data_IF_689000301628
#
_entry.id   IF_689000301628
#
_cell.length_a   1.000
_cell.length_b   1.000
_cell.length_c   1.000
_cell.angle_alpha   90.00
_cell.angle_beta   90.00
_cell.angle_gamma   90.00
#
_symmetry.space_group_name_H-M   'P 1'
#
loop_
_entity.id
_entity.type
_entity.pdbx_description
1 polymer ?
#
# COMPACT_ATOMS: atom_id res chain seq x y z
N UNK A 1 -1.70 -32.59 -18.56
CA UNK A 1 -1.59 -31.96 -20.34
C UNK A 1 -0.47 -31.48 -20.44
N UNK A 2 0.46 -32.15 -21.38
CA UNK A 2 1.93 -30.92 -21.82
C UNK A 2 1.00 -30.17 -23.11
N UNK A 3 1.05 -28.84 -22.60
CA UNK A 3 0.87 -27.80 -23.60
C UNK A 3 1.95 -27.32 -24.46
N UNK A 4 1.95 -27.07 -25.64
CA UNK A 4 3.22 -26.51 -26.31
C UNK A 4 3.28 -25.13 -26.24
N UNK A 5 4.08 -24.62 -26.75
CA UNK A 5 4.41 -23.06 -26.62
C UNK A 5 4.24 -22.28 -27.97
N UNK A 6 2.99 -21.38 -28.22
CA UNK A 6 2.69 -20.68 -29.25
C UNK A 6 3.87 -20.18 -30.23
N UNK A 7 4.99 -19.78 -29.18
CA UNK A 7 6.22 -18.83 -30.45
C UNK A 7 7.04 -20.07 -30.73
N UNK A 8 7.28 -21.41 -30.56
CA UNK A 8 8.60 -21.71 -30.39
C UNK A 8 8.52 -23.01 -29.91
N UNK A 9 6.96 -24.06 -29.75
CA UNK A 9 6.96 -25.36 -29.82
C UNK A 9 7.32 -25.97 -28.33
N UNK A 10 8.52 -25.36 -27.75
CA UNK A 10 8.69 -26.14 -26.62
C UNK A 10 7.87 -26.67 -25.50
N UNK A 11 7.51 -27.38 -24.79
CA UNK A 11 6.74 -28.21 -23.49
C UNK A 11 6.73 -27.19 -22.67
N UNK A 12 5.27 -26.95 -22.25
CA UNK A 12 5.39 -25.81 -21.20
C UNK A 12 4.40 -26.55 -20.21
N UNK A 13 4.46 -26.62 -19.16
CA UNK A 13 3.79 -26.95 -17.90
C UNK A 13 3.11 -25.85 -16.95
N UNK A 14 3.00 -24.91 -17.33
CA UNK A 14 2.83 -23.37 -17.23
C UNK A 14 2.28 -22.42 -17.93
N UNK A 15 1.32 -21.89 -17.91
CA UNK A 15 0.62 -20.50 -19.07
C UNK A 15 1.29 -19.36 -18.68
N UNK A 16 2.28 -18.72 -19.39
CA UNK A 16 2.99 -17.24 -19.33
C UNK A 16 1.78 -15.74 -20.01
N UNK A 17 1.23 -15.49 -19.21
CA UNK A 17 1.33 -13.84 -19.72
C UNK A 17 -0.68 -14.27 -20.31
N UNK A 18 -1.18 -15.29 -20.01
CA UNK A 18 -2.53 -15.56 -20.53
C UNK A 18 -2.95 -16.17 -21.95
N UNK A 19 -1.20 -16.69 -22.00
CA UNK A 19 -1.28 -17.34 -23.40
C UNK A 19 -0.43 -18.37 -23.13
N UNK A 20 -0.39 -19.84 -24.11
CA UNK A 20 0.28 -21.23 -23.91
C UNK A 20 1.97 -20.40 -24.64
N UNK A 21 2.66 -19.90 -23.74
CA UNK A 21 4.21 -19.63 -24.35
C UNK A 21 5.07 -19.98 -22.73
N UNK A 22 6.16 -20.20 -23.38
CA UNK A 22 7.36 -21.00 -22.72
C UNK A 22 7.71 -19.52 -22.02
N UNK A 23 8.49 -20.19 -20.36
CA UNK A 23 9.07 -19.06 -20.11
C UNK A 23 10.10 -18.01 -20.50
N UNK A 24 11.07 -19.06 -21.53
CA UNK A 24 11.82 -17.77 -22.06
C UNK A 24 11.42 -17.31 -23.12
N UNK A 25 10.21 -17.28 -23.94
CA UNK A 25 9.13 -16.51 -25.05
C UNK A 25 8.69 -15.29 -24.24
N UNK A 26 8.18 -15.28 -22.97
CA UNK A 26 7.80 -14.44 -22.06
C UNK A 26 8.52 -13.46 -21.62
N UNK A 27 9.54 -13.75 -21.45
CA UNK A 27 10.83 -12.80 -20.67
C UNK A 27 11.29 -11.98 -21.73
N UNK A 28 11.61 -12.87 -22.92
CA UNK A 28 12.14 -12.21 -23.90
C UNK A 28 11.20 -11.16 -24.77
N UNK A 29 9.85 -11.28 -24.67
CA UNK A 29 8.62 -10.33 -24.95
C UNK A 29 8.98 -9.22 -23.97
N UNK A 30 8.81 -9.46 -22.73
CA UNK A 30 8.99 -8.16 -21.86
C UNK A 30 9.80 -7.52 -22.27
N UNK A 31 11.14 -7.88 -22.08
CA UNK A 31 12.53 -7.26 -22.26
C UNK A 31 11.99 -6.46 -23.57
N UNK A 32 11.69 -6.80 -24.90
CA UNK A 32 11.78 -6.44 -26.36
C UNK A 32 10.51 -5.27 -26.29
N UNK A 33 9.56 -4.99 -25.76
CA UNK A 33 8.31 -4.14 -25.44
C UNK A 33 9.08 -3.28 -24.88
N UNK A 34 10.16 -3.27 -23.92
CA UNK A 34 10.56 -2.09 -23.24
C UNK A 34 12.04 -1.80 -24.12
N UNK A 35 12.52 -2.61 -24.85
CA UNK A 35 13.37 -1.86 -26.11
C UNK A 35 13.28 -0.47 -26.62
N UNK A 36 13.72 0.25 -26.66
CA UNK A 36 14.23 1.02 -27.47
C UNK A 36 14.68 1.08 -28.65
N UNK A 37 15.13 -0.38 -28.72
CA UNK A 37 15.86 -0.98 -30.21
C UNK A 37 15.04 -1.51 -30.90
N UNK A 38 14.71 -1.37 -32.28
CA UNK A 38 13.68 -1.63 -32.83
C UNK A 38 14.68 -3.37 -33.48
N UNK A 39 13.87 -4.57 -33.42
CA UNK A 39 14.56 -5.78 -34.02
C UNK A 39 14.50 -5.80 -35.51
N UNK A 40 15.59 -5.96 -36.25
CA UNK A 40 15.91 -6.04 -37.71
C UNK A 40 15.59 -7.09 -38.32
N UNK A 41 14.63 -7.79 -39.37
CA UNK A 41 14.76 -8.82 -39.91
C UNK A 41 16.03 -8.90 -40.39
N UNK A 42 16.74 -9.81 -41.13
CA UNK A 42 18.14 -9.71 -41.90
C UNK A 42 17.96 -11.10 -42.94
N UNK A 43 16.86 -11.65 -43.26
CA UNK A 43 16.65 -13.08 -44.08
C UNK A 43 15.00 -12.11 -44.78
N UNK A 44 15.34 -12.75 -45.91
CA UNK A 44 13.80 -12.44 -46.57
C UNK A 44 12.91 -13.97 -46.82
N UNK A 45 13.45 -15.43 -45.85
CA UNK A 45 13.00 -16.64 -45.88
C UNK A 45 12.73 -16.23 -44.43
N UNK A 46 12.55 -15.80 -43.08
CA UNK A 46 12.25 -16.23 -42.25
C UNK A 46 10.59 -16.51 -41.62
N UNK A 47 10.06 -15.79 -42.75
CA UNK A 47 8.51 -16.37 -42.90
C UNK A 47 7.96 -18.24 -43.43
N UNK A 48 9.24 -18.39 -44.09
CA UNK A 48 9.17 -19.77 -44.38
C UNK A 48 9.94 -20.82 -43.04
N UNK A 49 10.66 -20.69 -42.04
CA UNK A 49 11.21 -21.46 -41.35
C UNK A 49 10.28 -21.85 -40.32
N UNK A 50 8.89 -21.82 -40.48
CA UNK A 50 8.39 -22.04 -39.39
C UNK A 50 8.33 -21.72 -38.14
N UNK A 51 7.74 -22.42 -36.91
CA UNK A 51 7.43 -21.91 -35.37
C UNK A 51 8.95 -21.80 -34.72
N UNK A 52 10.08 -21.92 -35.16
CA UNK A 52 11.60 -22.15 -35.04
C UNK A 52 12.41 -20.86 -35.40
N UNK A 53 12.24 -19.78 -35.98
CA UNK A 53 13.11 -18.84 -36.19
C UNK A 53 13.83 -17.71 -35.39
N UNK A 54 15.21 -18.29 -34.67
CA UNK A 54 16.27 -17.54 -34.20
C UNK A 54 16.38 -16.06 -34.24
N UNK A 55 15.25 -15.41 -35.33
CA UNK A 55 15.34 -14.25 -35.57
C UNK A 55 14.28 -13.78 -34.53
N UNK A 56 15.07 -12.34 -33.84
CA UNK A 56 14.57 -12.05 -32.50
C UNK A 56 13.35 -10.95 -33.07
N UNK A 57 13.44 -10.32 -34.51
CA UNK A 57 12.43 -9.53 -35.16
C UNK A 57 11.14 -10.59 -35.32
N UNK A 58 11.30 -11.44 -35.81
CA UNK A 58 9.79 -12.32 -36.09
C UNK A 58 9.34 -13.48 -35.10
N UNK A 59 10.35 -13.59 -33.82
CA UNK A 59 9.86 -14.11 -32.51
C UNK A 59 9.54 -12.68 -31.83
N UNK A 60 9.25 -11.61 -31.88
CA UNK A 60 8.59 -10.66 -31.44
C UNK A 60 7.38 -10.43 -31.94
N UNK A 61 7.36 -10.04 -33.08
CA UNK A 61 6.07 -9.77 -34.35
C UNK A 61 4.92 -10.96 -34.05
N UNK A 62 5.83 -12.21 -34.18
CA UNK A 62 4.91 -13.72 -33.91
C UNK A 62 3.77 -13.50 -32.18
N UNK A 63 4.81 -12.99 -31.10
CA UNK A 63 4.53 -12.51 -30.03
C UNK A 63 3.38 -11.81 -29.80
N UNK A 64 3.48 -10.42 -30.46
CA UNK A 64 2.76 -9.36 -30.81
C UNK A 64 1.52 -9.84 -31.24
N UNK A 65 1.28 -10.48 -32.29
CA UNK A 65 0.22 -11.19 -33.05
C UNK A 65 -0.87 -12.29 -32.34
N UNK A 66 -0.17 -13.10 -31.64
CA UNK A 66 -1.15 -13.76 -30.26
C UNK A 66 -1.87 -12.62 -29.59
N UNK A 67 -1.05 -11.54 -28.50
CA UNK A 67 -1.53 -10.95 -27.92
C UNK A 67 -3.10 -10.06 -28.57
N UNK A 68 -2.73 -9.70 -29.63
CA UNK A 68 -3.77 -8.86 -30.39
C UNK A 68 -4.87 -9.52 -30.67
N UNK A 69 -4.88 -10.83 -31.45
CA UNK A 69 -5.41 -11.48 -31.13
C UNK A 69 -6.38 -12.32 -30.09
N UNK A 70 -5.69 -12.56 -29.01
CA UNK A 70 -6.00 -12.83 -27.92
C UNK A 70 -7.23 -11.69 -27.11
N UNK A 71 -6.77 -10.44 -27.17
CA UNK A 71 -7.70 -9.08 -26.63
C UNK A 71 -8.84 -8.85 -27.76
N UNK A 72 -8.87 -9.27 -28.80
CA UNK A 72 -10.45 -9.15 -29.80
C UNK A 72 -11.26 -10.15 -29.57
N UNK A 73 -10.97 -11.29 -29.07
CA UNK A 73 -12.21 -12.14 -28.59
C UNK A 73 -13.27 -12.32 -27.60
N UNK A 74 -12.83 -10.80 -26.91
CA UNK A 74 -13.33 -10.76 -25.97
C UNK A 74 -14.68 -9.81 -25.89
N UNK A 75 -14.90 -9.15 -27.02
CA UNK A 75 -15.37 -7.91 -27.44
C UNK A 75 -16.97 -8.54 -27.77
N UNK A 76 -17.53 -9.47 -27.95
CA UNK A 76 -19.13 -9.77 -28.63
C UNK A 76 -19.81 -10.63 -27.76
N UNK A 77 -20.46 -10.31 -26.64
CA UNK A 77 -22.06 -10.71 -26.45
C UNK A 77 -22.71 -9.43 -25.71
N UNK A 78 -24.02 -8.91 -26.19
CA UNK A 78 -24.92 -8.39 -25.60
C UNK A 78 -26.13 -8.75 -25.17
N UNK A 79 -26.26 -8.68 -23.65
CA UNK A 79 -27.46 -9.59 -23.04
C UNK A 79 -28.54 -8.35 -22.54
N UNK A 80 -29.79 -8.47 -23.32
CA UNK A 80 -31.06 -7.63 -22.97
C UNK A 80 -31.78 -7.79 -21.35
N UNK A 81 -31.83 -7.21 -20.88
CA UNK A 81 -32.94 -7.14 -19.17
C UNK A 81 -34.30 -6.82 -19.18
N UNK A 82 -35.29 -7.32 -18.77
CA UNK A 82 -36.81 -7.06 -18.84
C UNK A 82 -36.90 -5.73 -17.70
N UNK A 83 -38.28 -4.80 -17.94
CA UNK A 83 -38.48 -3.74 -16.90
C UNK A 83 -39.34 -4.21 -15.91
N UNK A 84 -39.40 -4.11 -15.28
CA UNK A 84 -40.24 -4.03 -14.15
C UNK A 84 -40.53 -2.85 -12.90
N UNK A 85 -41.56 -2.30 -13.01
CA UNK A 85 -41.89 -1.42 -12.15
C UNK A 85 -43.13 -1.51 -11.08
N UNK A 86 -42.51 -0.30 -10.49
CA UNK A 86 -43.60 -0.67 -9.17
C UNK A 86 -44.10 1.04 -9.07
N UNK A 87 -45.06 1.84 -8.15
CA UNK A 87 -45.53 2.67 -8.35
C UNK A 87 -45.41 3.35 -6.58
N UNK A 88 -44.48 4.80 -6.65
CA UNK A 88 -45.05 6.23 -6.85
C UNK A 88 -45.47 6.30 -5.10
N UNK A 89 -44.62 6.91 -4.11
CA UNK A 89 -44.91 8.73 -3.22
C UNK A 89 -44.81 8.38 -1.85
N UNK A 90 -43.41 9.06 -1.87
CA UNK A 90 -43.57 10.20 -1.05
C UNK A 90 -43.50 11.06 -0.02
N UNK A 91 -43.12 12.16 0.68
CA UNK A 91 -41.56 12.87 0.55
C UNK A 91 -40.58 12.86 1.40
N UNK A 92 -39.60 12.82 0.92
CA UNK A 92 -38.54 13.94 1.43
C UNK A 92 -38.26 14.18 3.01
N UNK A 93 -36.92 13.89 3.61
CA UNK A 93 -35.62 15.06 3.67
C UNK A 93 -34.85 14.68 4.18
N UNK A 94 -33.36 14.38 3.92
CA UNK A 94 -32.24 15.31 3.20
C UNK A 94 -31.15 14.47 2.75
N UNK A 95 -30.98 15.18 1.08
CA UNK A 95 -29.72 15.43 0.29
C UNK A 95 -28.25 14.74 1.12
N UNK A 96 -26.96 14.47 0.59
CA UNK A 96 -26.30 13.82 -0.57
C UNK A 96 -25.18 13.34 0.14
N UNK A 97 -24.24 12.20 -0.29
CA UNK A 97 -24.60 11.39 -1.56
C UNK A 97 -24.78 9.55 -1.18
N UNK A 98 -25.83 9.09 -1.52
CA UNK A 98 -25.58 7.73 -1.51
C UNK A 98 -25.59 7.59 -3.31
N UNK A 99 -24.44 7.13 -3.84
CA UNK A 99 -23.81 6.78 -5.17
C UNK A 99 -24.54 5.43 -5.23
N UNK A 100 -25.08 5.45 -5.87
CA UNK A 100 -25.49 3.73 -6.56
C UNK A 100 -24.50 3.04 -6.44
N UNK A 101 -24.26 1.96 -5.16
CA UNK A 101 -23.26 1.14 -5.34
C UNK A 101 -23.55 0.13 -5.83
N UNK A 102 -23.67 -0.11 -7.61
CA UNK A 102 -23.79 -1.48 -7.79
C UNK A 102 -22.07 -2.08 -7.39
N UNK A 103 -22.21 -3.20 -6.10
CA UNK A 103 -20.73 -3.16 -5.24
C UNK A 103 -20.05 -4.05 -5.93
N UNK A 104 -18.97 -3.18 -7.01
CA UNK A 104 -17.99 -4.25 -7.44
C UNK A 104 -16.66 -4.38 -7.47
N UNK A 105 -16.50 -3.08 -5.81
CA UNK A 105 -15.28 -3.43 -5.12
C UNK A 105 -15.55 -3.48 -3.59
N UNK A 106 -16.68 -5.01 -3.47
CA UNK A 106 -16.94 -5.12 -1.92
C UNK A 106 -15.86 -4.80 -0.56
N UNK A 107 -14.62 -5.31 -1.17
CA UNK A 107 -13.23 -5.39 -0.17
C UNK A 107 -12.87 -3.94 -0.41
N UNK A 108 -12.81 -3.06 -1.69
CA UNK A 108 -12.60 -1.56 -1.28
C UNK A 108 -13.27 -0.69 -0.67
N UNK A 109 -14.46 -0.98 -0.45
CA UNK A 109 -15.91 -0.43 0.47
C UNK A 109 -15.30 -0.84 1.54
N UNK A 110 -15.00 -2.08 2.21
CA UNK A 110 -14.56 -2.23 3.38
C UNK A 110 -13.18 -1.54 3.79
N UNK A 111 -12.48 -1.42 3.27
CA UNK A 111 -11.23 -0.57 3.42
C UNK A 111 -11.19 0.55 3.53
N UNK A 112 -12.37 1.63 2.83
CA UNK A 112 -12.51 2.85 3.19
C UNK A 112 -13.75 2.71 4.26
N UNK A 113 -14.49 1.76 4.50
CA UNK A 113 -15.01 1.79 5.94
C UNK A 113 -13.93 1.91 6.78
N UNK A 114 -13.44 0.89 7.39
CA UNK A 114 -12.01 0.72 8.33
C UNK A 114 -11.51 1.46 8.38
N UNK A 115 -10.92 2.37 7.47
CA UNK A 115 -10.25 2.94 7.62
C UNK A 115 -10.35 4.54 7.66
N UNK A 116 -12.28 5.04 7.53
CA UNK A 116 -12.54 6.21 8.58
C UNK A 116 -12.53 5.99 9.81
N UNK A 117 -13.09 4.44 10.00
CA UNK A 117 -13.38 4.47 10.89
C UNK A 117 -11.99 4.26 12.21
N UNK A 118 -10.80 3.98 11.79
CA UNK A 118 -9.56 3.79 12.77
C UNK A 118 -8.96 5.36 12.65
N UNK A 119 -8.84 6.43 11.74
CA UNK A 119 -8.61 7.45 11.76
C UNK A 119 -9.48 8.77 12.68
N UNK A 120 -10.69 8.26 12.65
CA UNK A 120 -12.01 8.98 13.34
C UNK A 120 -11.33 8.41 15.06
N UNK A 121 -11.20 7.42 15.08
CA UNK A 121 -10.54 7.27 16.23
C UNK A 121 -9.65 7.96 16.67
N UNK A 122 -8.13 7.31 15.68
CA UNK A 122 -7.10 8.44 16.28
C UNK A 122 -7.19 9.63 16.58
N UNK A 123 -7.94 9.94 15.48
CA UNK A 123 -8.40 11.68 16.09
C UNK A 123 -8.70 12.09 17.18
N UNK A 124 -10.03 11.59 17.45
CA UNK A 124 -10.48 11.97 19.00
C UNK A 124 -9.82 11.66 20.07
N UNK A 125 -8.91 10.37 20.04
CA UNK A 125 -8.26 9.62 21.09
C UNK A 125 -6.93 10.36 21.23
N UNK A 126 -6.43 10.57 19.96
CA UNK A 126 -4.76 11.26 20.00
C UNK A 126 -5.33 13.06 20.49
N UNK A 127 -5.91 13.85 20.09
CA UNK A 127 -6.48 15.24 20.42
C UNK A 127 -6.94 14.85 22.18
N UNK A 128 -7.53 14.34 22.52
CA UNK A 128 -7.99 13.88 24.08
C UNK A 128 -6.80 13.80 24.78
N UNK A 129 -5.57 13.33 24.58
CA UNK A 129 -4.35 12.88 25.24
C UNK A 129 -3.14 14.24 25.14
N UNK A 130 -3.84 14.86 24.90
CA UNK A 130 -2.59 16.60 24.01
C UNK A 130 -2.38 17.17 25.83
N UNK A 131 -1.01 17.37 25.90
CA UNK A 131 -0.72 18.41 27.12
C UNK A 131 -1.97 19.96 27.02
N UNK A 132 -2.60 20.08 28.10
CA UNK A 132 -3.83 21.12 28.47
C UNK A 132 -3.24 22.53 27.65
N UNK A 133 -2.18 22.87 27.32
CA UNK A 133 -1.59 23.87 26.63
C UNK A 133 -1.54 23.81 24.96
N UNK A 134 -2.49 22.72 24.38
CA UNK A 134 -2.44 22.05 23.08
C UNK A 134 -3.68 21.33 23.15
N UNK A 135 -4.29 21.82 24.03
CA UNK A 135 -5.94 21.16 24.03
C UNK A 135 -7.20 21.98 22.66
N UNK A 136 -7.49 21.53 21.69
CA UNK A 136 -8.52 21.54 20.83
C UNK A 136 -10.13 21.72 21.57
N UNK A 137 -10.56 22.62 21.32
CA UNK A 137 -11.84 22.70 21.36
C UNK A 137 -12.71 21.94 20.42
N UNK A 138 -14.14 21.03 21.12
CA UNK A 138 -14.80 19.97 20.29
C UNK A 138 -15.18 20.66 19.06
N UNK A 139 -15.69 21.85 18.71
CA UNK A 139 -15.64 22.70 17.45
C UNK A 139 -14.93 22.85 16.75
N UNK A 140 -13.87 22.46 17.07
CA UNK A 140 -12.60 23.05 15.86
C UNK A 140 -12.13 21.80 15.60
N UNK A 141 -12.40 20.57 16.05
CA UNK A 141 -11.71 19.05 16.26
C UNK A 141 -13.14 18.87 14.88
N UNK A 142 -14.17 18.92 15.46
CA UNK A 142 -15.86 18.18 14.35
C UNK A 142 -15.40 19.06 13.00
N UNK A 143 -14.53 20.51 12.74
CA UNK A 143 -14.39 21.47 11.46
C UNK A 143 -13.04 20.95 11.11
N UNK A 144 -12.49 19.91 11.39
CA UNK A 144 -10.85 19.55 11.19
C UNK A 144 -10.06 21.42 10.99
N UNK A 145 -10.17 21.95 12.31
CA UNK A 145 -9.39 22.93 12.22
C UNK A 145 -8.22 22.68 13.69
N UNK A 146 -7.33 21.98 13.41
CA UNK A 146 -6.72 21.44 14.67
C UNK A 146 -5.14 21.71 13.97
N UNK A 147 -4.38 22.27 15.07
CA UNK A 147 -2.69 21.61 14.37
C UNK A 147 -2.40 20.75 14.60
N UNK A 148 -1.13 20.66 14.04
CA UNK A 148 -0.37 19.28 14.33
C UNK A 148 0.73 19.95 15.41
N UNK A 149 1.03 19.35 16.39
CA UNK A 149 1.80 19.25 17.31
C UNK A 149 3.19 18.48 17.09
N UNK A 150 4.24 19.03 17.63
CA UNK A 150 5.50 18.43 17.65
C UNK A 150 5.08 16.67 18.51
N UNK A 151 5.91 16.31 18.27
CA UNK A 151 5.74 14.76 19.46
C UNK A 151 7.00 14.23 20.23
N UNK A 152 6.55 14.52 21.77
CA UNK A 152 7.18 13.85 22.88
C UNK A 152 7.41 11.98 22.62
N UNK A 153 8.20 11.81 23.11
CA UNK A 153 8.69 10.10 23.25
C UNK A 153 7.45 9.73 23.57
N UNK A 154 7.33 9.95 24.66
CA UNK A 154 5.69 9.82 25.56
C UNK A 154 4.58 9.41 24.84
N UNK A 155 4.48 10.96 24.37
CA UNK A 155 3.36 10.76 23.62
C UNK A 155 3.10 9.65 22.32
N UNK A 156 4.31 9.35 21.64
CA UNK A 156 4.48 8.64 20.70
C UNK A 156 3.96 6.95 21.37
N UNK A 157 4.71 6.79 22.27
CA UNK A 157 4.05 5.49 22.82
C UNK A 157 2.63 5.59 23.26
N UNK A 158 1.78 6.35 24.01
CA UNK A 158 0.72 6.71 24.14
C UNK A 158 -0.34 6.71 22.46
N UNK A 159 0.45 7.18 21.66
CA UNK A 159 -0.45 7.62 20.46
C UNK A 159 -0.47 5.91 19.75
N UNK A 160 0.85 5.49 20.15
CA UNK A 160 1.01 3.95 19.33
C UNK A 160 0.14 2.85 19.90
N UNK A 161 -0.31 2.75 21.24
CA UNK A 161 -1.42 2.52 21.62
C UNK A 161 -2.37 2.39 21.13
N UNK A 162 -2.70 3.66 20.98
CA UNK A 162 -4.43 3.99 20.79
C UNK A 162 -4.43 3.67 18.75
N UNK A 163 -3.54 3.61 18.03
CA UNK A 163 -3.46 2.96 16.38
C UNK A 163 -3.28 1.60 16.81
N UNK A 164 -2.86 1.23 17.66
CA UNK A 164 -3.09 -0.70 17.65
C UNK A 164 -4.64 -0.83 18.16
N UNK A 165 -5.55 -0.04 19.30
CA UNK A 165 -6.21 -0.16 19.17
C UNK A 165 -7.58 -0.16 17.98
N UNK A 166 -6.86 0.72 17.27
CA UNK A 166 -7.89 1.14 16.18
C UNK A 166 -7.61 0.25 14.57
N UNK A 167 -6.33 -0.47 15.02
CA UNK A 167 -6.17 -1.91 13.81
C UNK A 167 -7.12 -3.28 14.31
N UNK A 168 -7.56 -2.71 15.48
CA UNK A 168 -8.41 -4.28 14.99
C UNK A 168 -9.66 -3.61 15.05
N UNK A 169 -10.09 -2.70 15.27
CA UNK A 169 -11.34 -2.11 14.47
C UNK A 169 -11.42 -1.90 13.14
N UNK A 170 -10.01 -1.35 12.47
CA UNK A 170 -10.29 -1.26 10.84
C UNK A 170 -9.97 -3.07 10.16
N UNK A 171 -9.51 -3.87 11.06
CA UNK A 171 -9.39 -5.20 10.88
C UNK A 171 -10.58 -5.90 10.58
N UNK A 172 -11.18 -5.65 11.05
CA UNK A 172 -12.56 -6.57 11.79
C UNK A 172 -13.37 -6.24 10.55
N UNK A 173 -13.64 -4.76 10.24
CA UNK A 173 -14.22 -4.18 9.31
C UNK A 173 -13.64 -4.25 7.87
N UNK A 174 -12.49 -4.51 8.14
CA UNK A 174 -11.81 -4.37 6.21
C UNK A 174 -11.71 -6.05 5.87
N UNK A 175 -11.63 -6.55 6.46
CA UNK A 175 -11.34 -8.40 6.65
C UNK A 175 -12.36 -9.34 7.90
N UNK A 176 -13.31 -9.59 6.79
CA UNK A 176 -14.66 -10.22 7.97
C UNK A 176 -13.84 -11.74 8.65
N UNK A 177 -12.86 -12.37 7.86
CA UNK A 177 -12.44 -13.35 8.32
C UNK A 177 -11.27 -12.91 9.43
N UNK A 178 -10.79 -12.11 9.53
CA UNK A 178 -10.02 -11.57 10.47
C UNK A 178 -10.61 -11.93 12.02
N UNK A 179 -12.26 -11.70 12.34
CA UNK A 179 -12.50 -12.58 13.55
C UNK A 179 -12.53 -13.70 14.03
N UNK A 180 -12.32 -14.54 12.96
CA UNK A 180 -11.93 -16.27 12.95
C UNK A 180 -10.65 -16.63 13.48
N UNK A 181 -9.72 -15.65 13.63
CA UNK A 181 -8.20 -15.69 14.46
C UNK A 181 -8.53 -15.82 15.49
N UNK A 182 -7.53 -16.31 16.26
CA UNK A 182 -7.58 -16.78 17.64
C UNK A 182 -6.51 -14.99 18.45
N UNK A 183 -7.16 -14.47 19.47
CA UNK A 183 -6.55 -13.31 19.83
C UNK A 183 -5.07 -13.26 19.51
N UNK A 184 -4.38 -14.49 20.10
CA UNK A 184 -2.93 -14.20 19.82
C UNK A 184 -2.55 -13.75 18.23
N UNK A 185 -3.23 -14.63 17.52
CA UNK A 185 -3.05 -14.57 15.71
C UNK A 185 -3.40 -12.95 15.68
N UNK A 186 -4.77 -12.63 16.24
CA UNK A 186 -4.78 -10.85 15.37
C UNK A 186 -3.93 -10.31 16.20
N UNK A 187 -3.42 -10.56 17.84
CA UNK A 187 -2.25 -9.43 17.87
C UNK A 187 -1.14 -9.62 17.35
N UNK A 188 -0.71 -10.93 17.12
CA UNK A 188 0.50 -11.26 16.21
C UNK A 188 0.80 -10.29 14.76
N UNK A 189 -0.68 -10.37 14.03
CA UNK A 189 -0.73 -9.73 13.19
C UNK A 189 -0.92 -8.19 13.13
N UNK A 190 -1.29 -7.40 14.34
CA UNK A 190 -1.42 -6.71 14.25
C UNK A 190 -0.03 -5.82 14.80
N UNK A 191 0.79 -6.34 15.49
CA UNK A 191 1.91 -5.90 16.42
C UNK A 191 2.95 -6.02 15.46
N UNK A 192 2.79 -7.07 14.61
CA UNK A 192 3.79 -7.25 13.51
C UNK A 192 3.93 -5.83 12.72
N UNK A 193 2.54 -5.45 12.26
CA UNK A 193 2.70 -4.71 11.18
C UNK A 193 2.26 -3.31 11.39
N UNK A 194 1.96 -3.43 12.66
CA UNK A 194 1.51 -1.77 13.16
C UNK A 194 2.28 -0.42 12.72
N UNK A 195 3.54 -0.55 12.83
CA UNK A 195 4.59 0.32 12.67
C UNK A 195 4.93 0.48 11.00
N UNK A 196 4.47 -0.49 10.00
CA UNK A 196 4.42 -0.62 8.47
C UNK A 196 3.41 0.70 8.17
N UNK A 197 2.11 -0.05 8.98
CA UNK A 197 0.94 0.54 8.46
C UNK A 197 1.31 2.32 8.75
N UNK A 198 1.46 3.08 10.32
CA UNK A 198 1.73 3.91 10.55
C UNK A 198 3.13 4.78 9.74
N UNK A 199 4.31 3.95 9.09
CA UNK A 199 5.19 5.27 8.51
C UNK A 199 4.61 5.13 6.81
N UNK A 200 3.84 4.17 6.90
CA UNK A 200 3.15 4.48 5.55
C UNK A 200 1.98 5.70 4.97
N UNK A 201 1.38 5.82 6.23
CA UNK A 201 0.53 7.00 6.45
C UNK A 201 1.19 7.78 6.33
N UNK A 202 1.98 8.07 7.44
CA UNK A 202 3.29 9.30 7.32
C UNK A 202 3.70 9.33 6.97
N UNK A 203 3.51 8.99 5.22
CA UNK A 203 4.64 9.37 4.08
C UNK A 203 3.57 9.81 3.29
N UNK A 204 2.74 9.04 3.36
CA UNK A 204 1.27 9.79 2.42
C UNK A 204 0.66 11.21 3.01
N UNK A 205 0.89 10.95 4.23
CA UNK A 205 0.23 12.53 4.40
C UNK A 205 1.03 14.11 4.51
N UNK A 206 2.67 13.36 5.26
CA UNK A 206 3.83 14.28 4.76
C UNK A 206 3.89 14.75 3.70
N UNK A 207 3.79 13.80 2.73
CA UNK A 207 3.75 13.97 0.80
C UNK A 207 2.98 15.42 0.14
N UNK A 208 1.83 15.09 1.12
CA UNK A 208 0.87 15.98 0.84
C UNK A 208 0.75 17.25 1.58
N UNK A 209 0.92 17.27 2.73
CA UNK A 209 0.94 18.32 3.93
C UNK A 209 2.46 19.45 3.94
N UNK A 210 3.52 18.77 3.79
CA UNK A 210 4.50 19.16 4.04
C UNK A 210 5.95 19.00 2.83
N UNK A 211 5.07 18.91 1.61
CA UNK A 211 5.70 18.55 0.73
C UNK A 211 7.49 18.64 0.56
N UNK A 212 7.86 19.78 1.00
CA UNK A 212 9.20 20.25 0.18
C UNK A 212 9.75 19.91 2.04
N UNK A 213 9.42 19.85 3.18
CA UNK A 213 10.03 20.08 4.65
C UNK A 213 10.61 18.30 4.92
N UNK A 214 11.38 18.51 6.22
CA UNK A 214 11.45 17.09 6.43
C UNK A 214 10.91 16.58 7.87
N UNK A 215 9.12 16.98 7.57
CA UNK A 215 8.67 17.09 8.77
C UNK A 215 7.48 15.65 8.23
N UNK A 216 7.58 14.93 9.43
CA UNK A 216 7.18 13.46 9.17
C UNK A 216 5.65 13.70 10.56
N UNK A 217 4.80 13.20 10.17
CA UNK A 217 4.13 12.20 11.32
C UNK A 217 4.32 11.38 11.87
N UNK A 218 3.97 10.97 13.14
CA UNK A 218 4.36 10.15 13.98
C UNK A 218 3.34 9.27 14.85
N UNK A 219 2.28 10.30 14.45
CA UNK A 219 0.93 9.78 14.89
C UNK A 219 -0.34 10.41 13.94
N UNK A 220 -1.65 9.90 14.33
CA UNK A 220 -2.54 11.31 13.51
C UNK A 220 -2.28 12.95 13.80
N UNK A 221 -2.32 12.99 14.61
CA UNK A 221 -1.94 14.51 15.48
C UNK A 221 -1.08 14.87 15.45
N UNK A 222 0.48 14.27 15.39
CA UNK A 222 1.95 14.69 15.76
C UNK A 222 2.83 14.33 14.72
N UNK A 223 3.95 15.33 15.01
CA UNK A 223 4.59 15.10 13.79
C UNK A 223 6.02 15.15 14.34
N UNK A 224 7.04 15.15 14.10
CA UNK A 224 8.66 15.48 13.85
C UNK A 224 9.39 16.03 12.51
N UNK A 225 9.91 17.06 12.89
CA UNK A 225 11.22 17.22 12.08
C UNK A 225 12.49 17.00 12.35
N UNK A 226 13.24 17.51 11.44
CA UNK A 226 15.22 17.63 11.99
C UNK A 226 15.37 18.62 12.83
N UNK A 227 14.82 19.67 13.41
CA UNK A 227 15.15 20.53 14.88
C UNK A 227 13.75 20.00 15.87
N UNK A 228 13.11 19.01 16.19
CA UNK A 228 12.02 18.43 16.86
C UNK A 228 12.34 17.73 17.42
N UNK A 229 13.84 16.97 17.17
CA UNK A 229 14.53 15.98 18.45
C UNK A 229 14.47 16.02 19.55
N UNK A 230 14.74 17.71 20.19
CA UNK A 230 14.96 17.65 21.44
C UNK A 230 13.63 17.83 21.99
N UNK A 231 12.50 18.31 21.62
CA UNK A 231 11.56 18.06 21.79
C UNK A 231 11.06 16.79 22.40
N UNK A 232 11.19 15.78 21.53
CA UNK A 232 10.99 14.71 20.89
C UNK A 232 11.48 13.81 22.52
N UNK A 233 13.19 14.07 22.87
CA UNK A 233 13.31 13.23 23.85
C UNK A 233 13.23 14.20 25.12
N UNK A 234 12.86 15.10 25.49
CA UNK A 234 12.48 16.06 26.86
C UNK A 234 11.97 14.71 27.53
N UNK A 235 10.67 14.05 27.15
CA UNK A 235 10.27 13.33 28.10
C UNK A 235 10.84 11.79 28.23
N UNK A 236 11.71 11.47 27.66
CA UNK A 236 12.36 10.19 27.34
C UNK A 236 12.88 9.57 28.48
N UNK A 237 11.83 8.61 29.02
CA UNK A 237 12.18 7.93 30.50
C UNK A 237 13.25 6.87 30.15
N UNK A 238 13.74 6.71 29.41
CA UNK A 238 15.00 5.74 29.09
C UNK A 238 16.11 6.45 29.56
N UNK A 239 16.91 6.00 30.09
CA UNK A 239 18.50 6.65 30.30
C UNK A 239 19.28 6.54 29.36
N UNK A 240 18.89 7.21 28.42
CA UNK A 240 19.74 7.34 27.03
C UNK A 240 20.60 8.83 27.22
N UNK A 241 21.74 8.19 26.55
CA UNK A 241 22.51 9.30 26.03
C UNK A 241 21.70 10.53 24.56
N UNK A 242 21.32 11.40 25.41
CA UNK A 242 20.35 11.94 24.22
C UNK A 242 21.10 13.19 22.97
N UNK A 243 22.33 13.40 23.24
CA UNK A 243 23.27 14.27 22.57
C UNK A 243 23.31 12.92 21.31
N UNK A 244 23.94 11.81 21.70
CA UNK A 244 24.06 11.09 20.69
C UNK A 244 23.18 10.21 19.66
N UNK A 245 21.81 9.76 20.32
CA UNK A 245 20.64 9.49 19.93
C UNK A 245 19.94 10.62 19.40
N UNK A 246 19.68 11.79 19.62
CA UNK A 246 19.53 13.07 18.90
C UNK A 246 20.62 13.26 17.32
N UNK A 247 21.37 13.08 17.37
CA UNK A 247 22.48 12.63 15.87
C UNK A 247 22.09 11.95 15.38
N UNK A 248 21.87 10.40 15.87
CA UNK A 248 22.31 9.25 15.17
C UNK A 248 20.56 9.26 14.18
N UNK A 249 19.29 9.48 15.23
CA UNK A 249 18.10 9.69 14.65
C UNK A 249 17.69 11.23 13.56
N UNK A 250 19.02 12.08 14.04
CA UNK A 250 18.69 13.32 12.72
C UNK A 250 19.18 12.96 11.73
N UNK A 251 20.55 12.06 11.95
CA UNK A 251 21.33 11.43 10.31
C UNK A 251 20.18 10.31 9.57
N UNK A 252 19.43 9.68 9.91
CA UNK A 252 18.61 8.57 9.79
C UNK A 252 17.32 9.27 9.12
N UNK A 253 16.93 10.20 9.69
CA UNK A 253 15.71 11.08 9.12
C UNK A 253 16.45 12.05 7.65
N UNK A 254 17.72 12.62 8.18
CA UNK A 254 17.87 13.09 6.71
C UNK A 254 18.15 12.63 5.83
N UNK A 255 18.72 11.72 5.39
CA UNK A 255 18.88 10.30 4.65
C UNK A 255 17.52 10.36 4.22
N UNK A 256 16.84 9.57 4.46
CA UNK A 256 15.28 9.07 4.39
C UNK A 256 14.04 9.78 3.71
N UNK A 257 13.89 10.35 4.75
CA UNK A 257 13.05 11.35 4.15
C UNK A 257 12.30 11.63 2.95
N UNK A 258 13.69 13.13 2.09
CA UNK A 258 13.34 13.41 1.20
C UNK A 258 13.14 12.95 -0.05
N UNK A 259 14.29 11.16 0.33
CA UNK A 259 14.12 10.42 -0.96
C UNK A 259 12.79 10.31 -0.95
N UNK A 260 12.46 9.23 0.01
CA UNK A 260 10.83 8.84 0.04
C UNK A 260 9.94 9.62 -0.22
N UNK A 261 9.60 10.51 0.13
CA UNK A 261 8.86 11.94 -0.29
C UNK A 261 9.08 12.12 -1.81
N UNK A 262 9.81 12.18 -2.18
CA UNK A 262 10.16 12.28 -3.49
C UNK A 262 9.45 11.24 -4.40
N UNK A 263 10.09 10.03 -4.11
CA UNK A 263 9.61 8.79 -4.62
C UNK A 263 8.23 8.81 -4.74
N UNK A 264 6.88 9.16 -3.25
CA UNK A 264 6.02 9.11 -2.97
C UNK A 264 4.99 10.22 -4.41
N UNK A 265 6.48 11.73 -4.61
CA UNK A 265 5.13 12.48 -5.08
C UNK A 265 5.23 12.51 -6.36
N UNK A 266 6.51 11.20 -7.26
CA UNK A 266 6.47 10.82 -8.47
C UNK A 266 5.58 9.90 -8.50
N UNK A 267 5.09 8.96 -7.76
CA UNK A 267 4.24 7.96 -8.25
C UNK A 267 2.79 8.47 -8.13
N UNK A 268 2.85 9.59 -6.80
CA UNK A 268 1.36 9.89 -6.83
C UNK A 268 0.00 8.85 -6.45
N UNK A 269 0.25 7.80 -5.86
CA UNK A 269 -0.90 7.00 -5.36
C UNK A 269 -2.14 7.92 -4.70
N UNK A 270 -3.34 7.49 -5.54
CA UNK A 270 -4.53 7.91 -4.90
C UNK A 270 -5.01 7.58 -3.21
N UNK A 271 -6.07 8.35 -2.69
CA UNK A 271 -6.33 7.60 -1.64
C UNK A 271 -6.79 5.93 -1.34
N UNK A 272 -7.55 5.54 -2.64
CA UNK A 272 -8.07 4.23 -2.92
C UNK A 272 -6.52 3.44 -3.27
N UNK A 273 -5.95 3.94 -3.65
CA UNK A 273 -4.19 2.92 -3.99
C UNK A 273 -3.49 3.13 -2.65
N UNK A 274 -3.70 4.05 -1.48
CA UNK A 274 -2.87 4.16 -0.43
C UNK A 274 -3.51 2.80 -0.14
N UNK A 275 -5.07 2.73 0.33
CA UNK A 275 -5.73 1.52 1.35
C UNK A 275 -5.21 0.33 0.41
N UNK A 276 -5.15 0.17 -0.66
CA UNK A 276 -4.51 -0.93 -1.21
C UNK A 276 -3.29 -1.30 -0.72
N UNK A 277 -2.54 -0.51 -0.62
CA UNK A 277 -0.69 -0.70 0.12
C UNK A 277 -1.34 -0.91 1.38
N UNK A 278 -1.69 -0.60 2.12
CA UNK A 278 -2.05 -0.56 3.51
C UNK A 278 -2.29 -1.79 3.99
N UNK A 279 -3.45 -2.26 3.26
CA UNK A 279 -4.17 -3.71 3.37
C UNK A 279 -3.51 -4.92 3.15
N UNK A 280 -2.15 -4.77 1.68
CA UNK A 280 -1.10 -5.35 1.37
C UNK A 280 -0.33 -5.57 2.58
N UNK A 281 0.32 -4.39 2.98
CA UNK A 281 1.04 -4.07 4.29
C UNK A 281 0.21 -4.95 5.47
N UNK A 282 -0.67 -4.84 5.87
CA UNK A 282 -1.24 -5.28 6.87
C UNK A 282 -0.98 -7.31 7.12
N UNK A 283 -1.49 -7.39 5.61
CA UNK A 283 -1.22 -8.62 5.38
C UNK A 283 -0.01 -9.47 4.91
N UNK A 284 1.39 -8.67 5.35
CA UNK A 284 2.96 -8.60 5.13
C UNK A 284 3.31 -9.75 6.26
N UNK A 285 2.62 -10.79 6.39
CA UNK A 285 3.66 -11.62 7.78
C UNK A 285 3.86 -13.08 6.84
N UNK A 286 4.64 -13.28 7.32
CA UNK A 286 5.75 -14.39 7.35
C UNK A 286 5.35 -16.07 8.09
N UNK A 287 4.31 -15.67 8.91
CA UNK A 287 3.94 -16.56 9.90
C UNK A 287 3.31 -18.00 9.46
N UNK A 288 3.80 -19.05 9.23
CA UNK A 288 2.53 -19.82 8.72
C UNK A 288 1.38 -20.23 9.29
N UNK A 289 0.68 -20.20 10.41
CA UNK A 289 -0.43 -20.02 10.74
C UNK A 289 -1.48 -19.50 9.93
N UNK A 290 -0.85 -17.90 10.13
CA UNK A 290 -1.66 -17.02 9.54
C UNK A 290 -1.27 -16.85 7.61
N UNK A 291 -0.85 -17.65 7.38
CA UNK A 291 -0.43 -17.41 5.92
C UNK A 291 -2.05 -17.67 5.11
N UNK A 292 -2.60 -18.47 5.11
CA UNK A 292 -3.98 -19.26 4.48
C UNK A 292 -4.33 -17.88 4.05
N UNK A 293 -5.04 -17.09 5.51
CA UNK A 293 -5.96 -16.20 5.63
C UNK A 293 -5.37 -14.99 4.63
N UNK A 294 -4.04 -14.56 5.16
CA UNK A 294 -3.09 -13.76 4.04
C UNK A 294 -3.05 -13.77 2.79
N UNK A 295 -3.08 -14.50 2.02
CA UNK A 295 -3.26 -15.70 0.96
C UNK A 295 -4.44 -15.04 0.13
N UNK A 296 -5.62 -15.55 0.90
CA UNK A 296 -6.58 -15.44 0.22
C UNK A 296 -7.28 -13.83 0.08
N UNK A 297 -7.15 -13.16 1.85
CA UNK A 297 -7.26 -11.77 1.52
C UNK A 297 -6.03 -11.17 0.56
N UNK A 298 -5.31 -11.55 0.22
CA UNK A 298 -4.57 -10.42 -1.10
C UNK A 298 -5.02 -10.61 -2.19
N UNK A 299 -5.84 -11.99 -2.41
CA UNK A 299 -5.99 -12.29 -3.42
C UNK A 299 -7.61 -11.79 -4.24
N UNK A 300 -8.37 -11.75 -2.58
CA UNK A 300 -9.34 -10.57 -2.87
C UNK A 300 -9.10 -9.34 -3.11
N UNK A 301 -8.02 -8.86 -2.39
CA UNK A 301 -7.88 -7.37 -2.67
C UNK A 301 -7.52 -7.04 -4.36
N UNK A 302 -6.50 -8.10 -4.87
CA UNK A 302 -6.07 -7.85 -6.17
C UNK A 302 -6.81 -8.40 -7.05
N UNK A 303 -8.35 -8.35 -6.88
CA UNK A 303 -9.74 -9.27 -7.66
C UNK A 303 -10.02 -7.70 -7.79
N UNK A 304 -10.59 -6.70 -6.54
CA UNK A 304 -10.85 -5.65 -6.18
C UNK A 304 -10.14 -5.01 -7.39
N UNK A 305 -9.09 -4.18 -6.67
CA UNK A 305 -8.67 -3.51 -7.78
C UNK A 305 -8.06 -4.18 -8.88
N UNK A 306 -8.05 -5.34 -9.48
CA UNK A 306 -8.60 -5.48 -11.31
C UNK A 306 -9.98 -4.57 -11.15
N UNK A 307 -10.94 -4.90 -10.93
CA UNK A 307 -12.10 -4.55 -11.01
C UNK A 307 -12.16 -2.56 -11.11
N UNK A 308 -11.28 -2.05 -10.49
CA UNK A 308 -11.46 -0.69 -9.93
C UNK A 308 -10.58 0.26 -10.76
N UNK A 309 -9.32 -0.38 -11.27
CA UNK A 309 -8.78 -0.32 -12.80
C UNK A 309 -9.88 -0.78 -13.94
N UNK A 310 -10.30 -1.51 -14.30
CA UNK A 310 -11.03 -2.00 -15.46
C UNK A 310 -12.41 -0.51 -15.51
N UNK A 311 -12.63 -0.40 -14.25
CA UNK A 311 -13.89 0.84 -14.46
C UNK A 311 -13.16 2.05 -14.49
N UNK A 312 -12.23 2.19 -14.24
CA UNK A 312 -11.83 3.69 -14.87
C UNK A 312 -11.17 3.54 -16.43
N UNK A 313 -11.21 2.38 -16.78
CA UNK A 313 -10.55 2.62 -18.42
C UNK A 313 -9.38 1.84 -18.56
N UNK A 314 -8.62 1.63 -17.65
CA UNK A 314 -7.33 1.44 -17.07
C UNK A 314 -7.35 -0.42 -17.62
N UNK A 315 -6.99 -0.59 -18.12
CA UNK A 315 -6.71 -2.24 -19.03
C UNK A 315 -5.64 -2.85 -18.92
N UNK A 316 -4.40 -2.48 -19.05
CA UNK A 316 -2.96 -2.72 -18.70
C UNK A 316 -2.29 -1.69 -17.17
N UNK A 317 -2.74 -2.04 -16.41
CA UNK A 317 -2.36 -1.16 -15.17
C UNK A 317 -0.86 -2.08 -13.97
N UNK A 318 -1.40 -3.16 -14.95
CA UNK A 318 0.03 -3.73 -14.32
C UNK A 318 1.44 -2.89 -14.49
N UNK A 319 2.07 -1.99 -14.96
CA UNK A 319 2.83 -0.85 -14.60
C UNK A 319 2.29 -0.06 -13.63
N UNK A 320 1.37 0.21 -13.25
CA UNK A 320 0.67 1.07 -12.02
C UNK A 320 0.75 0.15 -10.81
N UNK A 321 0.29 -1.21 -10.61
CA UNK A 321 0.41 -2.17 -9.80
C UNK A 321 2.36 -1.94 -9.08
N UNK A 322 2.91 -1.79 -10.21
CA UNK A 322 4.42 -2.47 -9.79
C UNK A 322 4.96 -1.36 -9.57
N UNK A 323 4.40 -0.28 -9.43
CA UNK A 323 5.00 1.31 -9.06
C UNK A 323 4.77 1.37 -7.42
N UNK A 324 3.26 0.87 -7.09
CA UNK A 324 3.03 0.79 -5.94
C UNK A 324 2.92 -0.37 -5.35
N UNK A 325 4.01 -1.26 -5.51
CA UNK A 325 4.85 -2.72 -5.09
C UNK A 325 6.17 -2.01 -4.92
N UNK A 326 6.51 -1.29 -5.84
CA UNK A 326 7.98 -0.04 -5.19
C UNK A 326 7.78 0.28 -4.00
N UNK A 327 7.02 1.12 -3.85
CA UNK A 327 6.52 2.01 -2.78
C UNK A 327 6.38 1.40 -1.63
N UNK A 328 6.06 0.18 -1.38
CA UNK A 328 5.53 -1.03 -0.34
C UNK A 328 7.27 -1.03 -0.12
N UNK A 329 7.90 -1.92 -1.09
CA UNK A 329 9.41 -2.29 -0.70
C UNK A 329 10.07 -1.19 0.17
N UNK A 330 9.90 0.05 -0.08
CA UNK A 330 10.70 0.90 -0.05
C UNK A 330 9.79 1.61 1.74
N UNK A 331 8.42 1.10 1.99
CA UNK A 331 7.97 1.32 3.27
C UNK A 331 8.58 0.69 4.08
N UNK A 332 9.12 -1.35 3.37
CA UNK A 332 9.17 -1.65 4.24
C UNK A 332 10.98 -1.67 4.79
N UNK A 333 11.49 -0.82 4.22
CA UNK A 333 12.54 -0.83 4.15
C UNK A 333 12.82 0.62 5.43
N UNK A 334 11.96 1.51 5.22
CA UNK A 334 12.16 2.42 6.53
C UNK A 334 11.42 2.45 7.44
N UNK A 335 10.68 1.25 7.27
CA UNK A 335 10.21 0.64 8.97
C UNK A 335 10.99 -0.45 9.39
N UNK A 336 12.13 -1.11 8.67
CA UNK A 336 13.51 -1.37 9.76
C UNK A 336 14.03 -0.20 10.05
N UNK A 337 14.64 0.93 9.51
CA UNK A 337 14.96 1.55 10.11
C UNK A 337 14.31 2.70 11.38
N UNK A 338 13.27 2.64 11.21
CA UNK A 338 12.53 2.99 11.61
C UNK A 338 12.48 2.29 13.08
N UNK A 339 12.45 0.77 13.51
CA UNK A 339 12.51 0.05 14.38
C UNK A 339 13.91 0.12 15.17
N UNK A 340 15.19 0.21 14.09
CA UNK A 340 16.29 0.15 14.40
C UNK A 340 16.49 1.34 15.07
N UNK A 341 15.77 2.94 15.16
CA UNK A 341 15.94 3.94 15.83
C UNK A 341 15.34 4.01 16.93
N UNK A 342 14.34 2.84 17.30
CA UNK A 342 14.05 2.61 19.08
C UNK A 342 14.31 1.84 19.35
N UNK A 343 15.18 0.65 18.58
CA UNK A 343 15.72 -0.25 19.19
C UNK A 343 17.44 0.20 19.67
N UNK A 344 17.81 1.66 19.02
CA UNK A 344 19.28 2.01 19.54
C UNK A 344 18.94 3.00 20.26
N UNK A 345 17.35 3.67 20.75
CA UNK A 345 17.40 4.40 21.82
C UNK A 345 17.02 3.59 23.25
N UNK A 346 16.75 2.38 22.87
CA UNK A 346 16.46 1.81 23.90
C UNK A 346 18.01 0.86 24.73
N UNK A 347 19.11 1.22 24.04
CA UNK A 347 20.44 0.66 24.26
C UNK A 347 21.62 1.01 24.75
N UNK A 348 21.30 2.77 24.21
CA UNK A 348 21.78 3.66 24.18
C UNK A 348 22.40 4.21 25.77
N UNK A 349 22.77 3.48 26.16
CA UNK A 349 22.70 3.85 27.82
C UNK A 349 23.48 4.97 28.18
N UNK A 350 23.17 6.00 29.14
CA UNK A 350 24.46 6.74 30.08
C UNK A 350 25.49 5.87 30.76
N UNK A 351 26.61 6.04 30.16
CA UNK A 351 28.07 5.27 30.95
C UNK A 351 28.71 5.93 32.17
N UNK A 352 27.81 7.42 32.57
CA UNK A 352 28.16 7.82 33.61
C UNK A 352 27.32 7.99 34.77
N UNK A 353 25.98 7.55 34.71
CA UNK A 353 25.37 7.21 36.33
C UNK A 353 26.54 5.72 37.19
N UNK A 354 26.53 5.65 37.86
CA UNK A 354 26.96 4.88 38.74
C UNK A 354 25.76 4.56 39.33
N UNK A 355 25.68 2.97 39.27
CA UNK A 355 24.95 2.23 40.16
C UNK A 355 24.72 2.27 41.52
N UNK A 356 23.66 3.14 41.82
CA UNK A 356 23.49 3.55 42.99
C UNK A 356 22.39 2.31 43.83
#
# INVERSE_FOLDING_TARGET
QTRKCLVCDASITVVQMGIDVCRACAVFYRRARRSTRKFRCKGSSCEQAGPFSDCRSCRYDRMKALFDQANEEVKVSPRTKPVIRCPSCAPSTSNNETSNSNETTPVLDRLRRGYDVMTRIRKTAELSIRPDHSTVHPSAIYRNEYPNIYSTHGMKIRTKKILVSALFDFASIAFPDFDDLSQDEQWCLIAGNCTRIDVLESVHRSSIIYPDDSTVFTSYTTTKNLDSFEIFLSDCTLNVNADAAKKELKKNMAENVRKVKRNWQRIAPTEDELLVMLSLAFWSISDEAVCRLATASRKEIMKDVHTFYTQKGLTDYATRIGELYCLLAENERITHIVKEDYTLLGLMKNEDEPIS
#
